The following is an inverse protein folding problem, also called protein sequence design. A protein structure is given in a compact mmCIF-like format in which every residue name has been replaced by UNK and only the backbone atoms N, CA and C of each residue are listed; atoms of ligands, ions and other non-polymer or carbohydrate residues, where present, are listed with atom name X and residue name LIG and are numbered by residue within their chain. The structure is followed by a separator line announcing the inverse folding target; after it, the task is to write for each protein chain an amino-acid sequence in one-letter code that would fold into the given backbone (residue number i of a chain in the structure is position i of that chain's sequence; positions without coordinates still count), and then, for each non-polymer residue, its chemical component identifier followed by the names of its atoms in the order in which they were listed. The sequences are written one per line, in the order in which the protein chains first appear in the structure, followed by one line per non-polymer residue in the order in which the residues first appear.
data_IF_159025840375
#
_entry.id   IF_159025840375
#
_cell.length_a   1.000
_cell.length_b   1.000
_cell.length_c   1.000
_cell.angle_alpha   90.00
_cell.angle_beta   90.00
_cell.angle_gamma   90.00
#
_symmetry.space_group_name_H-M   'P 1'
#
loop_
_entity.id
_entity.type
_entity.pdbx_description
1 polymer ?
#
# COMPACT_ATOMS: atom_id res chain seq x y z
N UNK A 1 64.76 1.38 -35.06
CA UNK A 1 63.91 1.10 -33.70
C UNK A 1 62.67 1.64 -34.32
N UNK A 2 61.77 0.62 -34.22
CA UNK A 2 60.23 0.90 -34.51
C UNK A 2 59.68 0.93 -33.60
N UNK A 3 58.83 1.91 -32.92
CA UNK A 3 58.36 2.22 -31.83
C UNK A 3 56.55 1.72 -31.91
N UNK A 4 56.88 0.27 -31.03
CA UNK A 4 55.24 0.20 -30.90
C UNK A 4 54.03 0.75 -30.30
N UNK A 5 53.21 1.07 -30.84
CA UNK A 5 52.23 1.73 -30.36
C UNK A 5 51.14 0.70 -29.90
N UNK A 6 50.99 0.78 -28.30
CA UNK A 6 50.21 -0.11 -28.03
C UNK A 6 48.48 0.71 -28.25
N UNK A 7 47.48 0.13 -28.87
CA UNK A 7 46.50 0.85 -28.83
C UNK A 7 45.34 -0.40 -27.48
N UNK A 8 45.14 0.29 -26.35
CA UNK A 8 44.23 -0.05 -25.73
C UNK A 8 42.76 0.23 -25.41
N UNK A 9 41.82 -0.50 -26.31
CA UNK A 9 40.75 -0.20 -26.51
C UNK A 9 40.20 -1.04 -24.86
N UNK A 10 39.31 0.12 -24.15
CA UNK A 10 38.95 -0.41 -23.11
C UNK A 10 37.09 -0.18 -23.66
N UNK A 11 36.69 -1.74 -24.22
CA UNK A 11 35.55 -1.55 -23.85
C UNK A 11 34.53 -1.40 -22.84
N UNK A 12 34.06 -0.27 -22.91
CA UNK A 12 32.71 0.14 -21.49
C UNK A 12 31.36 -0.80 -22.41
N UNK A 13 31.08 -1.86 -21.59
CA UNK A 13 29.84 -2.10 -21.99
C UNK A 13 29.02 -1.68 -20.67
N UNK A 14 28.14 -0.59 -21.66
CA UNK A 14 27.62 -0.05 -20.67
C UNK A 14 26.08 -0.94 -20.87
N UNK A 15 26.28 -2.09 -19.85
CA UNK A 15 24.85 -2.51 -19.42
C UNK A 15 23.69 -1.24 -19.21
N UNK A 16 23.19 -1.28 -20.25
CA UNK A 16 21.23 -0.27 -19.81
C UNK A 16 20.91 -1.11 -18.51
N UNK A 17 20.88 -0.74 -17.27
CA UNK A 17 20.00 -1.36 -16.26
C UNK A 17 18.83 -1.51 -16.96
N UNK A 18 18.54 -3.26 -17.53
CA UNK A 18 16.81 -3.17 -18.02
C UNK A 18 15.92 -2.69 -16.83
N UNK A 19 15.40 -2.51 -17.09
CA UNK A 19 13.85 -2.24 -16.05
C UNK A 19 13.64 -3.61 -16.03
N UNK A 20 13.78 -4.12 -14.61
CA UNK A 20 13.15 -5.60 -14.37
C UNK A 20 11.59 -5.84 -15.28
N UNK A 21 11.55 -6.70 -15.61
CA UNK A 21 10.17 -6.59 -15.91
C UNK A 21 8.75 -6.32 -15.34
N UNK A 22 7.92 -5.38 -15.67
CA UNK A 22 7.19 -4.86 -14.96
C UNK A 22 5.89 -6.01 -14.84
N UNK A 23 5.62 -6.46 -13.72
CA UNK A 23 4.57 -7.40 -13.63
C UNK A 23 3.10 -6.84 -13.12
N UNK A 24 1.97 -7.23 -14.15
CA UNK A 24 0.87 -6.42 -13.72
C UNK A 24 0.74 -4.87 -14.53
N UNK A 25 1.17 -5.07 -15.78
CA UNK A 25 1.26 -3.80 -16.42
C UNK A 25 -0.08 -3.02 -16.69
N UNK A 26 -1.41 -4.03 -16.77
CA UNK A 26 -2.57 -3.57 -16.88
C UNK A 26 -3.09 -2.65 -16.03
N UNK A 27 -2.35 -3.46 -14.84
CA UNK A 27 -3.21 -2.74 -13.22
C UNK A 27 -2.28 -2.66 -11.97
N UNK A 28 -1.10 -1.59 -12.35
CA UNK A 28 -0.12 -1.42 -11.66
C UNK A 28 -0.39 -0.45 -10.29
N UNK A 29 -1.58 -0.29 -10.01
CA UNK A 29 -2.17 0.24 -8.76
C UNK A 29 -3.09 -0.12 -8.08
N UNK A 30 -3.26 -1.68 -8.27
CA UNK A 30 -4.06 -2.20 -7.08
C UNK A 30 -3.13 -2.66 -6.19
N UNK A 31 -3.70 -2.53 -4.95
CA UNK A 31 -3.13 -3.48 -3.27
C UNK A 31 -3.76 -4.70 -3.64
N UNK A 32 -2.47 -5.41 -3.18
CA UNK A 32 -2.70 -6.97 -1.98
C UNK A 32 -3.23 -6.47 -0.32
N UNK A 33 -4.03 -7.35 -0.25
CA UNK A 33 -3.95 -7.34 1.28
C UNK A 33 -3.72 -9.37 1.97
N UNK A 34 -2.73 -9.12 2.94
CA UNK A 34 -2.06 -10.64 3.41
C UNK A 34 -2.81 -10.16 4.64
N UNK A 35 -3.19 -10.84 5.51
CA UNK A 35 -4.13 -10.97 6.84
C UNK A 35 -2.75 -11.46 7.72
N UNK A 36 -2.13 -11.26 9.02
CA UNK A 36 -1.95 -11.61 9.81
C UNK A 36 -2.00 -12.96 10.42
N UNK A 37 -3.06 -13.33 10.37
CA UNK A 37 -3.12 -14.89 10.57
C UNK A 37 -2.49 -15.83 8.98
N UNK A 38 -2.96 -15.43 7.94
CA UNK A 38 -1.76 -16.20 7.52
C UNK A 38 -0.16 -15.78 7.26
N UNK A 39 0.16 -15.51 8.18
CA UNK A 39 1.59 -15.06 8.85
C UNK A 39 1.78 -15.48 10.18
N UNK A 40 1.32 -16.85 10.64
CA UNK A 40 1.16 -17.55 11.78
C UNK A 40 2.52 -17.32 12.44
N UNK A 41 4.07 -18.02 11.92
CA UNK A 41 5.03 -17.80 12.21
C UNK A 41 5.55 -16.97 12.78
N UNK A 42 5.09 -15.21 12.17
CA UNK A 42 5.69 -14.31 12.15
C UNK A 42 5.32 -13.69 13.71
N UNK A 43 3.93 -14.29 14.28
CA UNK A 43 3.27 -13.16 15.45
C UNK A 43 4.28 -13.19 16.65
N UNK A 44 3.70 -11.94 16.87
CA UNK A 44 4.57 -11.25 17.82
C UNK A 44 6.30 -10.62 17.60
N UNK A 45 6.19 -10.79 16.28
CA UNK A 45 7.35 -9.97 15.91
C UNK A 45 7.30 -8.74 15.72
N UNK A 46 8.43 -7.40 15.73
CA UNK A 46 8.49 -6.75 15.74
C UNK A 46 7.91 -6.24 14.50
N UNK A 47 7.67 -4.99 13.85
CA UNK A 47 6.97 -4.81 12.56
C UNK A 47 8.09 -4.14 12.18
N UNK A 48 9.03 -3.20 12.97
CA UNK A 48 10.46 -2.81 12.68
C UNK A 48 11.90 -3.57 11.92
N UNK A 49 11.07 -4.89 11.98
CA UNK A 49 12.14 -6.37 11.44
C UNK A 49 11.30 -7.06 10.50
N UNK A 50 10.71 -7.02 10.12
CA UNK A 50 10.25 -7.10 8.68
C UNK A 50 10.28 -6.62 7.95
N UNK A 51 10.86 -6.80 6.52
CA UNK A 51 10.67 -6.21 5.07
C UNK A 51 10.36 -7.28 4.13
N UNK A 52 9.68 -6.38 3.16
CA UNK A 52 9.59 -7.22 1.82
C UNK A 52 9.97 -6.86 0.44
N UNK A 53 9.94 -8.15 0.02
CA UNK A 53 11.61 -8.17 -0.90
C UNK A 53 10.55 -8.75 -2.77
N UNK A 54 11.28 -7.91 -3.29
CA UNK A 54 11.23 -8.97 -4.77
C UNK A 54 12.46 -9.04 -5.08
N UNK A 55 12.56 -10.38 -6.31
CA UNK A 55 13.58 -11.28 -6.63
C UNK A 55 14.05 -10.80 -8.21
N UNK A 56 15.20 -10.35 -8.68
CA UNK A 56 15.52 -9.82 -9.94
C UNK A 56 15.91 -11.04 -10.53
N UNK A 57 15.56 -11.66 -11.23
CA UNK A 57 16.30 -13.15 -11.74
C UNK A 57 17.44 -12.98 -12.63
N UNK A 58 17.09 -11.63 -13.28
CA UNK A 58 18.02 -11.17 -14.86
C UNK A 58 19.36 -10.69 -13.78
N UNK A 59 19.50 -10.06 -12.92
CA UNK A 59 20.18 -9.48 -11.80
C UNK A 59 20.69 -10.31 -10.92
N UNK A 60 20.06 -11.79 -10.67
CA UNK A 60 19.93 -12.49 -9.30
C UNK A 60 19.78 -11.84 -8.09
N UNK A 61 19.69 -10.87 -7.74
CA UNK A 61 19.49 -9.65 -6.80
C UNK A 61 17.96 -9.31 -6.15
N UNK A 62 18.48 -9.30 -4.62
CA UNK A 62 17.09 -8.77 -4.13
C UNK A 62 17.02 -7.36 -3.88
N UNK A 63 15.61 -6.57 -3.84
CA UNK A 63 15.08 -5.41 -4.04
C UNK A 63 14.08 -5.21 -2.95
N UNK A 64 13.99 -4.71 -1.73
CA UNK A 64 13.28 -4.29 -0.44
C UNK A 64 12.09 -3.61 -1.68
N UNK A 65 11.06 -3.68 -1.28
CA UNK A 65 9.53 -3.32 -2.17
C UNK A 65 8.99 -2.36 -1.17
N UNK A 66 7.77 -1.67 -1.15
CA UNK A 66 7.32 -0.36 -0.44
C UNK A 66 5.82 -1.67 0.09
N UNK A 67 5.79 -1.42 0.91
CA UNK A 67 4.64 -2.07 2.33
C UNK A 67 4.61 -1.28 3.17
N UNK A 68 3.25 -1.93 3.34
CA UNK A 68 3.04 -1.27 4.96
C UNK A 68 2.26 -2.46 5.80
N UNK A 69 2.22 -2.63 7.14
CA UNK A 69 1.21 -3.48 7.76
C UNK A 69 0.57 -2.20 8.60
N UNK A 70 -0.78 -2.35 8.56
CA UNK A 70 -1.59 -1.77 9.32
C UNK A 70 -1.95 -2.61 10.52
N UNK A 71 -2.05 -1.98 11.64
CA UNK A 71 -1.81 -3.13 12.82
C UNK A 71 -3.55 -2.24 13.22
N UNK A 72 -4.24 -3.33 13.31
CA UNK A 72 -5.53 -3.17 13.74
C UNK A 72 -5.81 -3.50 15.63
N UNK A 73 -6.27 -2.49 16.49
CA UNK A 73 -6.50 -2.16 17.29
C UNK A 73 -8.32 -3.37 17.01
N UNK A 74 -8.42 -3.06 18.95
CA UNK A 74 -10.17 -3.71 19.39
C UNK A 74 -11.06 -3.22 18.23
N UNK A 75 -11.53 -2.27 17.69
CA UNK A 75 -12.09 -1.55 16.95
C UNK A 75 -11.95 -1.06 15.39
N UNK A 76 -10.15 -0.58 15.27
CA UNK A 76 -9.87 0.33 14.12
C UNK A 76 -8.25 0.04 13.80
N UNK A 77 -8.14 0.78 13.07
CA UNK A 77 -6.59 1.13 12.56
C UNK A 77 -6.15 1.77 13.33
N UNK A 78 -6.74 2.51 14.43
CA UNK A 78 -6.30 3.91 14.86
C UNK A 78 -6.70 3.47 16.58
N UNK A 79 -6.27 2.49 17.27
CA UNK A 79 -5.99 1.70 18.26
C UNK A 79 -4.68 0.99 18.46
N UNK A 80 -4.19 0.95 19.51
CA UNK A 80 -3.60 -0.06 20.06
C UNK A 80 -2.09 -0.82 19.25
N UNK A 81 -1.40 0.29 18.76
CA UNK A 81 -0.17 0.08 18.09
C UNK A 81 0.95 0.07 19.14
N UNK A 82 0.98 -1.41 18.86
CA UNK A 82 2.00 -2.13 20.02
C UNK A 82 3.28 -2.74 19.59
N UNK A 83 3.31 -2.38 17.80
CA UNK A 83 4.64 -2.12 16.90
C UNK A 83 4.63 -3.95 17.09
N UNK A 84 4.14 -4.80 17.21
CA UNK A 84 4.07 -6.57 16.79
C UNK A 84 3.18 -7.17 15.90
N UNK A 85 3.65 -7.67 15.01
CA UNK A 85 2.47 -8.27 14.07
C UNK A 85 1.27 -9.20 15.20
N UNK A 86 0.22 -9.14 14.68
CA UNK A 86 -0.90 -9.81 15.47
C UNK A 86 -1.96 -10.18 14.27
N UNK A 87 -2.58 -10.86 15.33
CA UNK A 87 -3.77 -11.81 13.94
C UNK A 87 -5.05 -12.51 15.42
N UNK A 88 -4.93 -11.66 16.33
CA UNK A 88 -6.15 -11.91 16.82
C UNK A 88 -7.42 -11.24 16.40
N UNK A 89 -8.17 -12.21 16.75
CA UNK A 89 -9.92 -11.81 16.59
C UNK A 89 -10.03 -10.11 16.63
N UNK A 90 -10.53 -9.62 16.20
CA UNK A 90 -10.71 -8.04 16.38
C UNK A 90 -9.34 -7.62 16.43
N UNK A 91 -8.32 -7.87 16.03
CA UNK A 91 -7.01 -7.74 16.15
C UNK A 91 -6.18 -8.36 14.61
N UNK A 92 -7.09 -8.08 13.54
CA UNK A 92 -5.90 -8.80 12.60
C UNK A 92 -5.46 -7.59 11.68
N UNK A 93 -4.33 -7.77 11.75
CA UNK A 93 -3.16 -6.86 10.80
C UNK A 93 -3.28 -7.30 9.48
N UNK A 94 -3.10 -6.11 8.16
CA UNK A 94 -2.86 -6.01 7.44
C UNK A 94 -1.59 -6.30 6.94
N UNK A 95 -0.80 -6.86 6.06
CA UNK A 95 -0.11 -6.44 5.02
C UNK A 95 -0.02 -6.41 3.62
N UNK A 96 -0.07 -4.84 3.51
CA UNK A 96 -0.32 -3.88 2.42
C UNK A 96 1.14 -3.70 1.24
N UNK A 97 0.92 -4.24 0.08
CA UNK A 97 1.74 -3.73 -0.82
C UNK A 97 0.94 -3.99 -2.31
N UNK A 98 1.75 -3.53 -3.54
CA UNK A 98 1.42 -3.64 -4.81
C UNK A 98 1.36 -4.31 -5.46
N UNK A 99 1.08 -5.35 -6.16
CA UNK A 99 1.53 -6.63 -7.07
C UNK A 99 2.56 -5.98 -8.17
N UNK A 100 2.48 -4.55 -8.85
CA UNK A 100 3.20 -4.39 -9.79
C UNK A 100 4.93 -4.29 -9.19
N UNK A 101 5.17 -3.81 -7.51
CA UNK A 101 6.56 -4.00 -7.29
C UNK A 101 6.89 -4.90 -7.38
N UNK A 102 6.19 -6.52 -7.29
CA UNK A 102 6.64 -7.84 -7.02
C UNK A 102 7.43 -8.10 -8.19
N UNK A 103 8.41 -9.26 -7.86
CA UNK A 103 9.26 -9.80 -8.54
C UNK A 103 9.50 -11.13 -9.22
N UNK A 104 10.23 -11.66 -9.79
CA UNK A 104 10.54 -13.01 -10.26
C UNK A 104 10.48 -14.19 -8.87
N UNK A 105 10.32 -15.32 -9.29
CA UNK A 105 10.65 -16.40 -8.54
C UNK A 105 11.91 -16.76 -8.39
N UNK A 106 12.09 -16.28 -7.23
CA UNK A 106 13.31 -16.82 -6.42
C UNK A 106 13.77 -17.75 -6.48
N UNK A 107 15.36 -18.80 -6.54
CA UNK A 107 16.07 -19.74 -6.15
C UNK A 107 15.91 -20.36 -4.80
N UNK A 108 15.74 -21.73 -4.09
CA UNK A 108 15.62 -21.83 -2.86
C UNK A 108 16.83 -21.44 -2.28
N UNK A 109 17.14 -20.68 -1.08
CA UNK A 109 18.61 -20.86 -0.52
C UNK A 109 19.26 -19.42 -0.97
N UNK A 110 18.84 -18.57 -2.16
CA UNK A 110 19.21 -17.41 -2.17
C UNK A 110 18.69 -15.95 -1.63
N UNK A 111 18.93 -15.99 -0.33
CA UNK A 111 18.02 -15.13 0.18
C UNK A 111 19.17 -13.63 0.80
N UNK A 112 18.04 -12.46 0.86
CA UNK A 112 19.08 -11.36 0.87
C UNK A 112 20.06 -11.40 2.33
N UNK A 113 20.76 -10.38 2.57
CA UNK A 113 22.20 -10.62 3.49
C UNK A 113 21.72 -10.26 4.89
N UNK A 114 21.62 -10.37 5.70
CA UNK A 114 21.18 -10.26 7.65
C UNK A 114 19.81 -10.26 7.76
N UNK A 115 18.81 -11.25 6.72
CA UNK A 115 17.62 -11.77 7.48
C UNK A 115 17.98 -12.93 8.68
N UNK A 116 16.98 -13.47 9.37
CA UNK A 116 16.96 -14.14 10.09
C UNK A 116 16.85 -15.64 9.67
N UNK A 117 18.13 -16.55 9.67
CA UNK A 117 17.76 -18.00 8.60
C UNK A 117 17.08 -18.53 9.40
N UNK A 118 16.74 -18.06 11.00
CA UNK A 118 15.35 -19.10 12.10
C UNK A 118 14.83 -19.03 11.47
N UNK A 119 14.17 -17.99 11.12
CA UNK A 119 12.76 -17.29 10.73
C UNK A 119 11.95 -17.75 9.33
N UNK A 120 10.77 -17.98 9.52
CA UNK A 120 10.21 -17.62 8.56
C UNK A 120 9.98 -17.37 7.37
N UNK A 121 10.69 -17.47 5.90
CA UNK A 121 10.50 -16.77 4.79
C UNK A 121 9.04 -17.16 4.18
N UNK A 122 7.91 -16.34 4.03
CA UNK A 122 6.83 -16.20 3.44
C UNK A 122 6.90 -15.84 1.92
N UNK A 123 6.99 -16.58 1.20
CA UNK A 123 6.88 -16.48 -0.26
C UNK A 123 4.76 -16.29 -1.07
N UNK A 124 4.80 -15.08 -1.29
CA UNK A 124 3.48 -14.50 -1.52
C UNK A 124 3.68 -15.20 -3.08
N UNK A 125 2.74 -15.71 -3.88
CA UNK A 125 2.61 -16.11 -5.41
C UNK A 125 1.17 -15.31 -5.88
N UNK A 126 1.25 -14.12 -6.44
CA UNK A 126 0.48 -13.05 -6.97
C UNK A 126 -0.24 -13.50 -8.39
N UNK A 127 -1.34 -13.65 -8.71
CA UNK A 127 -1.81 -14.12 -9.80
C UNK A 127 -3.26 -12.84 -10.58
N UNK A 128 -2.50 -12.24 -11.75
CA UNK A 128 -3.36 -11.79 -12.35
C UNK A 128 -4.37 -12.81 -12.85
N UNK A 129 -5.96 -12.74 -12.53
CA UNK A 129 -7.03 -13.45 -12.65
C UNK A 129 -7.37 -13.09 -14.27
N UNK A 130 -6.66 -11.89 -14.59
CA UNK A 130 -7.28 -11.56 -16.53
C UNK A 130 -6.20 -12.38 -17.47
N UNK A 131 -4.79 -12.26 -17.44
CA UNK A 131 -3.56 -12.05 -18.22
C UNK A 131 -2.95 -13.76 -18.01
N UNK A 132 -3.62 -14.44 -16.64
CA UNK A 132 -2.58 -15.21 -15.82
C UNK A 132 -1.51 -15.67 -15.71
N UNK A 133 -0.92 -14.30 -15.75
CA UNK A 133 0.38 -13.98 -15.27
C UNK A 133 0.78 -13.76 -13.68
N UNK A 134 2.27 -14.51 -13.34
CA UNK A 134 2.51 -14.76 -11.79
C UNK A 134 3.62 -13.87 -11.51
N UNK A 135 3.53 -13.25 -10.29
CA UNK A 135 4.88 -12.31 -9.58
C UNK A 135 4.85 -12.77 -8.50
N UNK A 136 5.91 -12.23 -7.87
CA UNK A 136 6.11 -13.39 -6.55
C UNK A 136 6.80 -12.04 -5.62
N UNK A 137 6.16 -11.94 -4.32
CA UNK A 137 7.08 -10.97 -3.11
C UNK A 137 7.63 -11.87 -1.84
N UNK A 138 8.16 -11.48 -1.41
CA UNK A 138 9.20 -12.35 -0.20
C UNK A 138 9.25 -11.20 1.17
N UNK A 139 8.67 -11.93 2.32
CA UNK A 139 8.31 -11.46 3.50
C UNK A 139 9.74 -11.77 4.04
N UNK A 140 10.41 -11.38 5.20
CA UNK A 140 11.86 -11.92 5.74
C UNK A 140 12.09 -10.85 6.93
N UNK A 141 11.98 -11.71 8.45
CA UNK A 141 12.49 -11.32 9.55
C UNK A 141 13.86 -10.41 9.36
N UNK A 142 14.19 -9.36 9.88
CA UNK A 142 15.65 -9.35 10.27
C UNK A 142 15.80 -8.25 11.65
N UNK A 143 16.35 -9.35 12.46
CA UNK A 143 16.43 -9.11 14.31
C UNK A 143 16.98 -8.04 14.69
N UNK A 144 18.03 -7.19 13.55
CA UNK A 144 18.82 -6.33 13.72
C UNK A 144 18.67 -5.14 13.53
N UNK A 145 17.02 -5.11 12.68
CA UNK A 145 16.40 -4.10 12.33
C UNK A 145 16.45 -4.01 10.97
N UNK A 146 15.13 -4.47 10.08
CA UNK A 146 15.37 -4.70 8.39
C UNK A 146 15.14 -3.12 7.75
N UNK A 147 15.97 -3.16 6.57
CA UNK A 147 16.12 -2.15 5.41
C UNK A 147 14.86 -1.58 5.48
N UNK A 148 14.73 -0.24 5.00
CA UNK A 148 13.96 1.04 5.17
C UNK A 148 12.60 0.35 4.00
N UNK A 149 11.62 0.41 4.12
CA UNK A 149 10.80 0.24 3.52
C UNK A 149 10.41 1.16 1.82
N UNK A 150 10.74 1.31 0.95
CA UNK A 150 10.87 2.22 -0.50
C UNK A 150 9.73 3.22 -0.20
N UNK A 151 9.75 4.47 -0.60
CA UNK A 151 8.48 5.63 -0.65
C UNK A 151 8.51 5.78 -2.13
N UNK A 152 8.08 5.04 -2.96
CA UNK A 152 8.43 5.61 -4.60
C UNK A 152 7.00 6.52 -4.96
N UNK A 153 5.55 6.31 -3.82
CA UNK A 153 4.42 7.06 -3.92
C UNK A 153 4.59 8.00 -3.51
N UNK A 154 4.98 8.55 -2.40
CA UNK A 154 4.84 10.01 -1.62
C UNK A 154 3.82 10.24 -1.19
N UNK A 155 3.46 8.91 -0.59
CA UNK A 155 1.80 8.82 0.09
C UNK A 155 1.42 10.27 0.87
N UNK A 156 1.02 11.00 1.19
CA UNK A 156 0.53 12.06 2.11
C UNK A 156 -0.74 12.29 2.36
N UNK A 157 -0.95 13.20 3.66
CA UNK A 157 -2.45 13.57 3.73
C UNK A 157 -2.10 14.78 3.69
N UNK A 158 -2.60 15.67 3.28
CA UNK A 158 -2.99 17.20 3.34
C UNK A 158 -4.51 17.53 4.15
N UNK A 159 -4.21 17.98 5.93
CA UNK A 159 -4.87 18.33 6.40
C UNK A 159 -6.04 19.68 5.66
N UNK A 160 -5.48 20.45 5.75
CA UNK A 160 -6.14 21.75 5.04
C UNK A 160 -7.37 21.52 3.98
N UNK A 161 -6.53 20.61 3.09
CA UNK A 161 -7.78 20.55 2.22
C UNK A 161 -8.64 19.46 1.93
N UNK A 162 -8.65 18.61 2.89
CA UNK A 162 -8.69 17.32 3.31
C UNK A 162 -8.79 16.22 2.08
N UNK A 163 -7.33 16.12 1.56
CA UNK A 163 -6.93 15.19 1.19
C UNK A 163 -5.99 14.43 1.01
N UNK A 164 -5.95 13.17 0.33
CA UNK A 164 -5.24 12.11 -0.23
C UNK A 164 -4.32 13.10 -1.39
N UNK A 165 -3.29 12.69 -1.28
CA UNK A 165 -2.15 13.40 -1.90
C UNK A 165 -1.14 11.98 -2.32
N UNK A 166 -0.68 11.75 -3.77
CA UNK A 166 0.65 11.07 -3.86
C UNK A 166 1.47 11.27 -4.95
N UNK A 167 2.49 10.74 -5.57
CA UNK A 167 3.20 10.97 -7.31
C UNK A 167 2.43 10.90 -8.00
N UNK A 168 1.13 9.70 -7.53
CA UNK A 168 -0.05 9.41 -8.95
C UNK A 168 -0.90 9.85 -9.27
N UNK A 169 -1.96 10.23 -7.69
CA UNK A 169 -3.62 10.70 -8.10
C UNK A 169 -3.71 11.71 -6.58
N UNK A 170 -4.44 12.54 -6.77
CA UNK A 170 -5.14 13.37 -5.91
C UNK A 170 -6.56 12.83 -5.85
N UNK A 171 -6.90 12.65 -4.71
CA UNK A 171 -8.23 12.40 -3.59
C UNK A 171 -8.79 13.62 -2.64
N UNK A 172 -9.29 14.33 -2.90
CA UNK A 172 -10.14 15.71 -2.52
C UNK A 172 -11.50 15.38 -2.01
N UNK A 173 -11.71 15.59 -0.17
CA UNK A 173 -12.66 15.08 0.21
C UNK A 173 -13.69 16.95 0.25
N UNK A 174 -15.06 16.28 0.51
CA UNK A 174 -15.71 17.72 0.97
C UNK A 174 -16.42 17.68 2.40
N UNK A 175 -16.29 18.33 3.03
CA UNK A 175 -16.98 19.03 4.80
C UNK A 175 -17.98 18.20 4.81
N UNK A 176 -18.89 17.37 3.64
CA UNK A 176 -19.82 16.27 3.93
C UNK A 176 -19.47 14.74 3.61
N UNK A 177 -18.49 14.45 4.56
CA UNK A 177 -17.45 12.93 4.17
C UNK A 177 -17.65 12.42 2.64
N UNK A 178 -17.94 13.09 1.81
CA UNK A 178 -17.67 12.77 0.24
C UNK A 178 -16.50 13.10 -0.53
N UNK A 179 -16.33 12.15 -1.53
CA UNK A 179 -15.27 12.02 -2.57
C UNK A 179 -15.84 13.40 -3.48
N UNK A 180 -15.30 14.85 -3.17
CA UNK A 180 -15.14 15.54 -4.40
C UNK A 180 -14.65 15.59 -5.40
N UNK A 181 -13.26 15.42 -5.38
CA UNK A 181 -12.49 15.22 -6.64
C UNK A 181 -11.45 14.56 -6.50
N UNK A 182 -11.15 13.44 -7.50
CA UNK A 182 -10.23 12.65 -7.86
C UNK A 182 -9.93 13.19 -9.36
N UNK A 183 -8.23 12.90 -9.29
CA UNK A 183 -6.84 13.42 -10.08
C UNK A 183 -6.09 12.62 -10.70
N UNK A 184 -5.87 11.90 -11.73
CA UNK A 184 -4.67 11.17 -12.28
C UNK A 184 -3.61 12.19 -12.45
N UNK A 185 -2.41 12.16 -11.39
CA UNK A 185 -1.55 13.21 -11.89
C UNK A 185 -0.56 12.40 -13.36
N UNK A 186 0.15 13.65 -13.56
CA UNK A 186 0.97 13.45 -15.03
C UNK A 186 1.70 12.21 -14.64
N UNK A 187 2.50 11.89 -13.54
CA UNK A 187 3.21 10.95 -13.55
C UNK A 187 2.66 9.87 -13.44
N UNK A 188 1.69 9.79 -13.59
CA UNK A 188 0.59 8.08 -13.52
C UNK A 188 0.33 7.99 -15.54
N UNK A 189 0.81 9.42 -15.86
CA UNK A 189 0.44 9.21 -17.33
C UNK A 189 -1.67 10.07 -17.68
N UNK A 190 -1.59 10.72 -16.49
CA UNK A 190 -3.10 11.57 -16.21
C UNK A 190 -3.10 12.68 -16.79
N UNK A 191 -3.90 13.67 -17.23
CA UNK A 191 -4.37 15.10 -17.24
C UNK A 191 -4.54 15.87 -16.14
N UNK A 192 -4.53 15.41 -15.12
CA UNK A 192 -4.82 16.40 -13.72
C UNK A 192 -6.39 16.28 -13.82
N UNK A 193 -7.00 15.88 -14.44
CA UNK A 193 -8.85 16.27 -14.57
C UNK A 193 -9.13 15.79 -13.68
N UNK A 194 -10.43 16.65 -13.07
CA UNK A 194 -11.06 16.09 -12.25
C UNK A 194 -11.87 14.81 -12.49
N UNK A 195 -12.01 13.26 -12.27
CA UNK A 195 -12.63 12.33 -12.75
C UNK A 195 -14.20 12.24 -12.01
N UNK A 196 -14.64 12.66 -10.37
CA UNK A 196 -15.44 13.04 -10.35
C UNK A 196 -16.05 14.28 -10.60
N UNK A 197 -17.89 13.82 -10.77
CA UNK A 197 -18.90 14.95 -10.67
C UNK A 197 -19.37 14.63 -9.89
N UNK A 198 -19.91 13.58 -9.00
CA UNK A 198 -20.75 13.57 -7.38
C UNK A 198 -20.52 12.16 -7.22
N UNK A 199 -20.53 12.04 -5.93
CA UNK A 199 -20.84 10.83 -4.91
C UNK A 199 -21.91 10.98 -4.60
N UNK A 200 -22.67 9.74 -4.70
CA UNK A 200 -23.91 9.45 -3.69
C UNK A 200 -23.97 8.70 -2.96
N UNK A 201 -24.65 8.88 -1.69
CA UNK A 201 -25.13 8.65 -0.71
C UNK A 201 -26.30 8.13 -0.60
N UNK A 202 -26.86 6.94 0.19
CA UNK A 202 -28.20 6.67 0.85
C UNK A 202 -28.02 5.63 2.03
N UNK A 203 -28.54 6.78 3.21
CA UNK A 203 -28.91 5.91 4.25
C UNK A 203 -29.87 5.81 4.48
N UNK A 204 -30.49 4.20 4.98
CA UNK A 204 -31.90 3.97 5.51
C UNK A 204 -31.40 3.26 6.39
N UNK A 205 -32.38 3.55 7.69
CA UNK A 205 -32.25 2.65 9.46
C UNK A 205 -33.34 3.44 9.58
N UNK A 206 -33.67 2.74 11.21
CA UNK A 206 -34.04 2.88 12.20
C UNK A 206 -33.88 3.14 13.49
N UNK A 207 -33.99 4.66 14.04
CA UNK A 207 -33.62 4.72 15.52
C UNK A 207 -35.08 4.38 16.38
N UNK A 208 -34.31 3.18 17.78
CA UNK A 208 -36.08 2.65 17.68
C UNK A 208 -37.08 1.95 16.79
N UNK A 209 -38.27 2.84 17.04
CA UNK A 209 -39.36 2.54 15.94
C UNK A 209 -39.48 3.59 14.88
N UNK A 210 -38.74 4.44 14.77
CA UNK A 210 -38.86 5.30 13.88
C UNK A 210 -37.66 5.57 12.95
N UNK A 211 -38.18 5.41 11.86
CA UNK A 211 -37.39 4.72 10.29
C UNK A 211 -36.29 6.64 10.23
N UNK A 212 -35.80 6.49 9.78
CA UNK A 212 -34.77 7.65 9.38
C UNK A 212 -34.31 7.15 7.85
N UNK A 213 -34.07 8.71 7.23
CA UNK A 213 -33.73 8.03 5.36
C UNK A 213 -32.72 9.79 5.47
N UNK A 214 -31.62 9.48 5.12
CA UNK A 214 -30.45 10.35 4.88
C UNK A 214 -29.87 10.25 3.71
N UNK A 215 -29.31 11.08 2.80
CA UNK A 215 -28.34 11.12 1.94
C UNK A 215 -27.65 12.35 1.43
N UNK A 216 -26.53 12.26 0.19
CA UNK A 216 -25.99 13.61 0.28
C UNK A 216 -25.93 14.57 -0.31
N UNK A 217 -27.53 15.02 0.07
CA UNK A 217 -27.97 16.26 0.34
C UNK A 217 -27.99 16.60 1.85
N UNK A 218 -28.82 15.73 3.09
CA UNK A 218 -28.64 16.28 4.38
C UNK A 218 -26.97 16.64 4.81
N UNK A 219 -26.71 17.39 5.74
CA UNK A 219 -26.00 17.39 6.44
C UNK A 219 -25.03 16.54 7.19
N UNK A 220 -24.06 16.11 7.04
CA UNK A 220 -23.06 15.17 7.79
C UNK A 220 -21.70 16.24 8.22
N UNK A 221 -22.11 17.42 9.20
CA UNK A 221 -20.85 18.11 9.33
C UNK A 221 -19.53 17.28 9.45
N UNK A 222 -18.17 17.09 9.33
CA UNK A 222 -17.68 16.85 9.58
C UNK A 222 -16.54 17.60 11.19
N UNK A 223 -16.35 16.56 11.95
CA UNK A 223 -16.45 17.60 13.36
C UNK A 223 -14.63 17.13 13.81
N UNK A 224 -14.31 16.08 12.78
CA UNK A 224 -12.67 16.09 13.04
C UNK A 224 -12.07 14.82 12.28
N UNK A 225 -11.14 14.58 11.92
CA UNK A 225 -10.52 13.93 11.04
C UNK A 225 -9.25 12.73 11.77
N UNK A 226 -9.03 11.73 11.80
CA UNK A 226 -7.66 10.95 12.71
C UNK A 226 -6.67 10.64 10.72
N UNK A 227 -5.93 10.42 10.94
CA UNK A 227 -5.37 10.26 9.42
C UNK A 227 -3.84 8.95 9.81
N UNK A 228 -3.59 7.93 9.61
CA UNK A 228 -2.27 7.64 9.73
C UNK A 228 -1.98 7.50 8.03
N UNK A 229 -0.69 7.92 7.66
CA UNK A 229 0.16 8.29 6.40
C UNK A 229 1.11 6.61 6.77
N UNK A 230 0.83 5.47 5.81
CA UNK A 230 1.94 5.27 5.19
C UNK A 230 2.44 4.81 3.97
N UNK A 231 3.59 4.10 3.63
CA UNK A 231 4.36 3.90 2.49
C UNK A 231 3.22 3.64 1.22
N UNK A 232 2.63 3.12 1.39
CA UNK A 232 1.40 2.16 0.11
C UNK A 232 0.09 3.32 0.34
N UNK A 233 -0.51 3.38 1.45
CA UNK A 233 -1.95 3.96 1.85
C UNK A 233 -2.16 4.95 2.41
N UNK A 234 -3.23 5.69 2.49
CA UNK A 234 -3.33 6.69 3.46
C UNK A 234 -4.33 5.83 4.24
N UNK A 235 -4.75 5.98 5.35
CA UNK A 235 -5.97 5.35 6.46
C UNK A 235 -6.75 6.84 6.62
N UNK A 236 -8.11 6.83 6.49
CA UNK A 236 -8.81 8.11 7.01
C UNK A 236 -9.89 7.47 7.97
N UNK A 237 -10.16 8.05 9.13
CA UNK A 237 -11.46 7.99 10.16
C UNK A 237 -11.65 10.19 10.09
N UNK A 238 -13.41 9.33 9.57
CA UNK A 238 -14.09 10.58 9.60
C UNK A 238 -14.80 11.06 10.43
N UNK A 239 -14.84 11.65 11.72
CA UNK A 239 -15.86 11.88 12.85
C UNK A 239 -17.03 12.81 12.50
N UNK A 240 -17.98 12.22 12.12
CA UNK A 240 -19.29 13.42 11.87
C UNK A 240 -20.65 13.01 12.89
N UNK A 241 -21.13 14.23 12.65
CA UNK A 241 -22.53 14.08 13.69
C UNK A 241 -23.62 14.34 12.40
N UNK A 242 -24.41 13.46 12.59
CA UNK A 242 -25.60 13.05 12.08
C UNK A 242 -26.88 14.42 12.21
N UNK A 243 -26.74 15.08 11.64
CA UNK A 243 -27.99 16.37 11.73
C UNK A 243 -29.33 16.09 11.03
N UNK A 244 -30.08 15.05 11.00
CA UNK A 244 -31.44 14.54 9.92
C UNK A 244 -32.75 14.99 10.97
N UNK A 245 -33.80 15.21 10.43
CA UNK A 245 -34.83 15.47 10.58
C UNK A 245 -35.33 13.57 10.90
N UNK A 246 -36.09 13.50 11.99
CA UNK A 246 -36.54 12.32 12.49
C UNK A 246 -38.03 12.60 12.34
N UNK A 247 -38.88 12.10 11.39
CA UNK A 247 -40.32 11.65 10.96
C UNK A 247 -41.33 11.44 11.95
N UNK A 248 -41.74 11.51 12.87
CA UNK A 248 -42.62 10.89 13.68
C UNK A 248 -43.94 11.03 12.86
N UNK A 249 -44.22 9.86 12.28
CA UNK A 249 -45.92 9.30 12.17
C UNK A 249 -46.45 9.14 13.12
#
# INVERSE_FOLDING_TARGET
MRKLLLLTVFLFSVQSAGKAAQHFENRPYGWTIIYGSSLSALQGVLLSELALFAFDSTTASWHPIPFQIDEVGEDSFFGGDDGLLDSVEGQEDELVFLPSDAGDKAWPHNWPDGFDYNSAVYEFQLTDSTTGESAFAYLFRFPNGAPPSPNPYGMNYDPERDAVVSRFYEAVFDSNITVHDVRILSAAGGDSVDLVDRQKSRIKGRIGWAPYEANEQDDFPVTGIDYVVGPVRVIRRVHSKFLGSIDFY
#
